data_IF_728623516132
#
_entry.id   IF_728623516132
#
_cell.length_a   1.000
_cell.length_b   1.000
_cell.length_c   1.000
_cell.angle_alpha   90.00
_cell.angle_beta   90.00
_cell.angle_gamma   90.00
#
_symmetry.space_group_name_H-M   'P 1'
#
loop_
_entity.id
_entity.type
_entity.pdbx_description
1 polymer ?
#
# COMPACT_ATOMS: atom_id res chain seq x y z
N UNK A 1 -32.10 -23.72 0.09
CA UNK A 1 -30.54 -24.38 -0.81
C UNK A 1 -30.08 -23.27 -1.82
N UNK A 2 -29.18 -22.73 -1.80
CA UNK A 2 -28.86 -21.81 -3.02
C UNK A 2 -27.91 -22.80 -3.91
N UNK A 3 -28.70 -22.85 -5.10
CA UNK A 3 -27.59 -23.48 -6.41
C UNK A 3 -27.35 -22.14 -7.23
N UNK A 4 -25.99 -22.28 -8.34
CA UNK A 4 -25.70 -21.51 -9.34
C UNK A 4 -24.95 -22.57 -10.33
N UNK A 5 -25.26 -22.07 -11.44
CA UNK A 5 -25.11 -22.53 -12.95
C UNK A 5 -23.15 -21.56 -13.08
N UNK A 6 -22.23 -22.45 -14.69
CA UNK A 6 -21.42 -21.69 -14.97
C UNK A 6 -21.72 -19.80 -14.73
N UNK A 7 -21.16 -19.21 -14.39
CA UNK A 7 -20.72 -17.75 -14.43
C UNK A 7 -21.47 -17.31 -13.37
N UNK A 8 -22.43 -18.45 -12.28
CA UNK A 8 -22.53 -17.55 -11.37
C UNK A 8 -22.00 -17.73 -10.11
N UNK A 9 -22.45 -16.07 -9.59
CA UNK A 9 -21.87 -16.31 -8.00
C UNK A 9 -22.31 -16.02 -6.89
N UNK A 10 -22.35 -17.71 -5.75
CA UNK A 10 -22.69 -17.19 -4.56
C UNK A 10 -21.59 -16.55 -3.65
N UNK A 11 -22.65 -16.15 -2.71
CA UNK A 11 -21.81 -15.22 -1.66
C UNK A 11 -22.44 -15.56 -0.32
N UNK A 12 -21.13 -16.28 0.82
CA UNK A 12 -21.75 -16.44 2.19
C UNK A 12 -20.67 -15.29 2.83
N UNK A 13 -21.61 -14.75 4.10
CA UNK A 13 -20.91 -14.30 4.79
C UNK A 13 -20.33 -14.83 6.00
N UNK A 14 -19.29 -14.00 6.75
CA UNK A 14 -18.24 -14.50 7.55
C UNK A 14 -18.99 -15.66 8.56
N UNK A 15 -18.95 -16.67 9.41
CA UNK A 15 -19.46 -17.36 10.55
C UNK A 15 -21.06 -18.28 9.98
N UNK A 16 -21.13 -18.36 8.77
CA UNK A 16 -21.72 -19.35 8.19
C UNK A 16 -20.92 -20.51 7.94
N UNK A 17 -21.98 -21.68 8.59
CA UNK A 17 -21.89 -22.82 8.12
C UNK A 17 -22.36 -23.59 7.25
N UNK A 18 -21.79 -23.93 5.74
CA UNK A 18 -22.58 -24.14 4.55
C UNK A 18 -21.83 -25.44 4.27
N UNK A 19 -22.18 -26.68 3.49
CA UNK A 19 -21.71 -27.50 2.83
C UNK A 19 -21.80 -27.01 0.90
N UNK A 20 -20.84 -27.61 0.43
CA UNK A 20 -20.88 -26.96 -0.86
C UNK A 20 -21.27 -29.17 -1.27
N UNK A 21 -21.87 -29.34 -2.42
CA UNK A 21 -21.92 -30.20 -3.55
C UNK A 21 -21.78 -29.79 -4.85
N UNK A 22 -20.77 -30.60 -5.29
CA UNK A 22 -20.96 -30.17 -6.48
C UNK A 22 -20.78 -31.45 -7.84
N UNK A 23 -21.93 -31.19 -8.71
CA UNK A 23 -22.19 -32.25 -9.87
C UNK A 23 -21.24 -32.53 -10.76
N UNK A 24 -20.98 -33.81 -11.00
CA UNK A 24 -19.71 -34.50 -12.19
C UNK A 24 -19.12 -33.03 -13.49
N UNK A 25 -17.81 -32.89 -13.42
CA UNK A 25 -17.46 -32.40 -14.54
C UNK A 25 -17.53 -30.78 -13.86
N UNK A 26 -17.91 -30.12 -12.18
CA UNK A 26 -18.08 -29.02 -12.10
C UNK A 26 -17.52 -28.67 -11.52
N UNK A 27 -16.31 -27.20 -12.16
CA UNK A 27 -15.34 -26.78 -11.50
C UNK A 27 -15.45 -25.18 -10.86
N UNK A 28 -15.11 -25.21 -9.71
CA UNK A 28 -15.54 -24.13 -8.86
C UNK A 28 -14.16 -23.42 -8.71
N UNK A 29 -14.34 -21.85 -8.29
CA UNK A 29 -13.81 -21.16 -8.09
C UNK A 29 -13.75 -19.99 -6.69
N UNK A 30 -13.04 -20.76 -5.39
CA UNK A 30 -13.34 -19.93 -4.50
C UNK A 30 -12.84 -19.11 -4.12
N UNK A 31 -12.65 -17.77 -3.78
CA UNK A 31 -12.10 -16.84 -3.73
C UNK A 31 -12.47 -16.17 -1.47
N UNK A 32 -11.87 -16.86 -1.10
CA UNK A 32 -11.77 -16.48 0.48
C UNK A 32 -11.26 -15.16 0.40
N UNK A 33 -11.94 -13.70 1.57
CA UNK A 33 -11.48 -12.98 2.15
C UNK A 33 -11.57 -13.70 3.83
N UNK A 34 -10.02 -13.64 4.16
CA UNK A 34 -9.55 -14.44 5.51
C UNK A 34 -9.80 -12.43 6.30
N UNK A 35 -11.13 -12.85 7.58
CA UNK A 35 -10.95 -12.19 8.70
C UNK A 35 -9.97 -12.12 9.63
N UNK A 36 -8.28 -11.90 9.07
CA UNK A 36 -7.11 -12.55 9.87
C UNK A 36 -7.30 -11.29 10.76
N UNK A 37 -7.82 -11.22 12.01
CA UNK A 37 -7.31 -10.41 13.12
C UNK A 37 -6.00 -10.46 13.59
N UNK A 38 -4.96 -11.61 13.94
CA UNK A 38 -4.28 -12.06 14.05
C UNK A 38 -2.90 -11.45 13.17
N UNK A 39 -3.31 -11.49 11.81
CA UNK A 39 -2.31 -10.58 10.81
C UNK A 39 -2.19 -9.37 11.29
N UNK A 40 -3.47 -8.67 11.01
CA UNK A 40 -3.61 -7.45 11.66
C UNK A 40 -2.74 -6.56 12.81
N UNK A 41 -2.60 -7.56 13.84
CA UNK A 41 -2.28 -7.49 15.57
C UNK A 41 -0.47 -7.99 14.89
N UNK A 42 -0.02 -8.83 13.97
CA UNK A 42 1.20 -9.13 13.63
C UNK A 42 1.89 -8.19 12.71
N UNK A 43 1.21 -6.83 12.13
CA UNK A 43 1.76 -5.72 10.65
C UNK A 43 1.83 -4.35 11.78
N UNK A 44 1.07 -4.67 13.24
CA UNK A 44 1.02 -3.36 13.85
C UNK A 44 2.15 -3.70 14.92
N UNK A 45 2.20 -4.35 15.45
CA UNK A 45 3.62 -5.15 16.15
C UNK A 45 5.04 -4.75 14.73
N UNK A 46 4.75 -5.33 14.16
CA UNK A 46 6.04 -4.82 13.10
C UNK A 46 6.43 -3.38 12.66
N UNK A 47 5.47 -2.80 12.42
CA UNK A 47 5.25 -1.26 12.19
C UNK A 47 6.32 -0.64 13.57
N UNK A 48 5.18 -1.14 14.67
CA UNK A 48 5.70 -0.82 16.31
C UNK A 48 7.09 -0.77 16.22
N UNK A 49 7.86 -1.87 16.31
CA UNK A 49 9.01 -1.97 16.57
C UNK A 49 9.98 -1.69 15.49
N UNK A 50 9.81 -1.66 14.00
CA UNK A 50 10.56 -0.74 13.33
C UNK A 50 10.55 0.94 13.61
N UNK A 51 9.08 1.56 13.96
CA UNK A 51 8.78 2.69 14.69
C UNK A 51 9.96 2.91 15.66
N UNK A 52 9.99 1.91 16.62
CA UNK A 52 10.66 2.05 17.87
C UNK A 52 12.37 1.91 17.79
N UNK A 53 12.94 1.14 16.80
CA UNK A 53 13.78 1.37 16.60
C UNK A 53 14.78 1.94 15.57
N UNK A 54 13.95 2.52 14.70
CA UNK A 54 14.36 3.82 14.10
C UNK A 54 14.53 5.37 14.85
N UNK A 55 13.76 5.15 16.60
CA UNK A 55 13.80 6.61 17.08
C UNK A 55 14.84 6.00 18.41
N UNK A 56 14.74 4.68 18.21
CA UNK A 56 15.79 4.02 19.72
C UNK A 56 16.45 3.07 19.58
N UNK A 57 17.52 3.46 18.52
CA UNK A 57 18.79 2.42 18.55
C UNK A 57 18.94 1.33 19.66
N UNK A 58 18.80 0.16 19.50
CA UNK A 58 19.83 -0.90 20.67
C UNK A 58 21.22 -0.56 20.92
N UNK A 59 21.65 0.06 22.15
CA UNK A 59 22.94 0.32 23.01
C UNK A 59 23.78 -0.78 22.88
N UNK A 60 22.99 -1.72 22.91
CA UNK A 60 23.36 -3.06 23.92
C UNK A 60 23.57 -3.40 24.99
N UNK A 61 22.75 -2.47 25.85
CA UNK A 61 22.58 -2.44 27.43
C UNK A 61 21.68 -3.44 27.66
N UNK A 62 22.02 -4.75 28.78
CA UNK A 62 21.24 -5.91 29.14
C UNK A 62 20.11 -5.35 30.36
N UNK A 63 19.05 -5.09 30.31
CA UNK A 63 18.20 -4.25 31.20
C UNK A 63 18.20 -5.64 32.78
N UNK A 64 18.47 -5.08 33.95
CA UNK A 64 18.92 -6.01 34.85
C UNK A 64 17.66 -4.87 35.84
N UNK A 65 17.36 -6.28 36.78
CA UNK A 65 16.90 -5.82 37.66
C UNK A 65 17.46 -6.12 39.23
N UNK A 66 17.29 -5.23 40.11
CA UNK A 66 17.89 -4.91 41.40
C UNK A 66 17.77 -6.36 42.25
N UNK A 67 19.14 -6.96 42.80
CA UNK A 67 18.60 -7.94 43.57
C UNK A 67 20.03 -8.04 45.06
N UNK A 68 19.49 -8.20 46.07
CA UNK A 68 17.78 -8.34 46.27
C UNK A 68 17.20 -7.34 45.83
N UNK A 69 15.94 -7.99 45.82
CA UNK A 69 14.68 -7.15 45.64
C UNK A 69 14.30 -6.15 46.66
N UNK A 70 13.88 -4.94 47.01
CA UNK A 70 13.55 -4.09 47.51
C UNK A 70 12.60 -4.55 48.52
N UNK A 71 12.19 -3.93 50.22
CA UNK A 71 11.37 -4.69 50.96
C UNK A 71 10.13 -4.17 51.09
N UNK A 72 9.93 -2.95 50.60
CA UNK A 72 9.64 -1.32 50.59
C UNK A 72 8.61 -1.51 49.42
N UNK A 73 8.83 -1.98 48.66
CA UNK A 73 7.83 -1.86 47.20
C UNK A 73 8.31 -2.45 46.18
N UNK A 74 6.65 -3.10 45.93
CA UNK A 74 7.03 -4.21 44.20
C UNK A 74 7.74 -3.91 43.50
N UNK A 75 8.80 -5.13 42.79
CA UNK A 75 9.43 -4.97 41.87
C UNK A 75 8.44 -4.98 40.27
N UNK A 76 9.05 -3.23 40.19
CA UNK A 76 8.36 -3.12 38.60
C UNK A 76 9.10 -3.52 37.35
N UNK A 77 9.31 -3.34 36.01
CA UNK A 77 10.46 -3.47 34.75
C UNK A 77 11.14 -2.82 34.97
N UNK A 78 12.36 -3.73 34.50
CA UNK A 78 13.68 -2.33 34.54
C UNK A 78 13.62 -1.03 33.71
N UNK A 79 13.89 -0.11 34.24
CA UNK A 79 13.98 1.32 33.70
C UNK A 79 13.91 1.45 31.98
N UNK A 80 15.09 0.87 31.64
CA UNK A 80 14.72 0.27 30.06
C UNK A 80 13.58 -0.23 29.52
N UNK A 81 13.21 -0.99 29.84
CA UNK A 81 12.35 -2.13 29.67
C UNK A 81 10.67 -1.07 29.61
N UNK A 82 10.71 -0.25 30.77
CA UNK A 82 9.50 0.76 31.41
C UNK A 82 9.62 2.08 30.03
N UNK A 83 10.70 2.46 29.61
CA UNK A 83 10.76 3.25 28.92
C UNK A 83 10.31 2.83 27.28
N UNK A 84 10.26 1.61 27.02
CA UNK A 84 10.23 0.77 25.70
C UNK A 84 8.63 0.70 25.72
N UNK A 85 7.84 0.59 26.83
CA UNK A 85 6.73 0.48 26.75
C UNK A 85 5.84 1.48 26.83
N UNK A 86 6.67 2.67 27.42
CA UNK A 86 6.41 4.38 27.22
C UNK A 86 6.47 4.71 25.87
N UNK A 87 6.98 4.58 25.06
CA UNK A 87 7.62 4.75 23.73
C UNK A 87 6.51 3.90 23.21
N UNK A 88 6.40 2.80 23.08
CA UNK A 88 5.58 1.88 22.29
C UNK A 88 3.67 2.62 22.49
N UNK A 89 3.27 3.09 24.07
CA UNK A 89 2.37 3.63 24.24
C UNK A 89 1.97 4.61 23.36
N UNK A 90 3.18 5.49 23.51
CA UNK A 90 2.83 6.85 22.76
C UNK A 90 2.77 6.67 20.82
N UNK A 91 3.86 5.59 20.36
CA UNK A 91 4.04 5.51 19.39
C UNK A 91 1.97 5.03 18.74
N UNK A 92 1.92 3.82 19.52
CA UNK A 92 0.23 3.61 19.04
C UNK A 92 -0.64 4.51 19.53
N UNK A 93 -0.74 5.49 20.51
CA UNK A 93 -1.47 6.74 20.19
C UNK A 93 -1.51 7.63 18.84
N UNK A 94 -0.11 7.47 18.18
CA UNK A 94 0.03 9.00 17.48
C UNK A 94 -1.07 8.30 16.31
N UNK A 95 -0.58 9.92 15.78
CA UNK A 95 -1.76 9.67 14.10
C UNK A 95 -0.59 9.32 12.52
N UNK A 96 0.81 8.91 13.11
CA UNK A 96 1.53 8.24 11.95
C UNK A 96 1.14 6.11 12.01
N UNK A 97 0.67 5.95 12.84
CA UNK A 97 0.76 4.60 12.77
C UNK A 97 -0.70 3.95 11.72
N UNK A 98 -1.82 5.00 12.09
CA UNK A 98 -2.90 4.88 11.23
C UNK A 98 -2.54 5.05 9.87
N UNK A 99 -1.73 5.80 9.68
CA UNK A 99 -1.04 5.97 8.65
C UNK A 99 0.23 5.20 7.46
N UNK A 100 0.91 4.55 8.18
CA UNK A 100 1.77 3.69 8.12
C UNK A 100 0.84 2.19 7.63
N UNK A 101 -0.37 2.11 8.71
CA UNK A 101 -0.61 0.79 8.04
C UNK A 101 -1.86 1.10 6.86
N UNK A 102 -2.40 2.31 6.42
CA UNK A 102 -3.06 2.52 5.34
C UNK A 102 -1.96 2.33 4.10
N UNK A 103 -0.64 2.81 4.57
CA UNK A 103 0.19 2.68 3.53
C UNK A 103 0.80 1.18 3.04
N UNK A 104 1.22 0.50 3.83
CA UNK A 104 1.04 -0.79 3.71
C UNK A 104 0.32 -1.55 3.43
N UNK A 105 -1.20 -1.58 3.76
CA UNK A 105 -2.17 -2.08 3.61
C UNK A 105 -2.47 -1.46 1.55
N UNK A 106 -2.38 -0.19 1.59
CA UNK A 106 -2.55 0.13 0.22
C UNK A 106 -1.05 -0.51 -0.87
N UNK A 107 0.12 -0.48 -0.17
CA UNK A 107 0.73 -1.56 -1.24
C UNK A 107 0.55 -3.10 -1.29
N UNK A 108 -0.15 -3.82 -0.21
CA UNK A 108 -0.22 -4.94 -0.12
C UNK A 108 -1.53 -5.50 -1.55
N UNK A 109 -2.47 -4.07 -1.28
CA UNK A 109 -3.17 -4.52 -1.96
C UNK A 109 -2.99 -4.68 -3.85
N UNK A 110 -2.16 -3.19 -4.02
CA UNK A 110 -1.63 -3.03 -5.49
C UNK A 110 -0.99 -4.21 -5.82
N UNK A 111 -0.43 -4.99 -4.97
CA UNK A 111 0.75 -6.13 -5.12
C UNK A 111 -0.19 -7.10 -5.86
N UNK A 112 -1.54 -6.84 -5.51
CA UNK A 112 -2.43 -7.99 -5.95
C UNK A 112 -1.80 -9.77 -6.73
N UNK A 113 -1.10 -10.28 -5.47
CA UNK A 113 -0.23 -11.76 -5.14
C UNK A 113 1.20 -11.75 -5.69
N UNK A 114 1.75 -10.40 -6.35
CA UNK A 114 3.16 -10.54 -5.84
C UNK A 114 3.95 -10.32 -5.05
N UNK A 115 4.95 -11.69 -4.71
CA UNK A 115 5.29 -11.62 -3.37
C UNK A 115 6.90 -12.60 -3.49
N UNK A 116 8.07 -11.55 -3.28
CA UNK A 116 7.99 -10.12 -2.91
C UNK A 116 7.29 -9.78 -4.65
N UNK A 117 6.93 -8.45 -3.53
CA UNK A 117 6.47 -7.24 -5.63
C UNK A 117 7.83 -7.05 -5.92
N UNK A 118 8.31 -6.61 -7.42
CA UNK A 118 8.93 -6.37 -8.06
C UNK A 118 9.75 -5.05 -7.96
N UNK A 119 11.45 -4.97 -7.87
CA UNK A 119 11.77 -3.80 -7.68
C UNK A 119 11.66 -2.77 -8.57
N UNK A 120 11.49 -1.40 -8.24
CA UNK A 120 11.36 -0.06 -8.99
C UNK A 120 12.42 -0.16 -10.40
N UNK A 121 12.11 -0.02 -11.45
CA UNK A 121 13.02 0.51 -12.32
C UNK A 121 13.73 1.73 -12.10
N UNK A 122 14.85 1.70 -12.65
CA UNK A 122 15.67 3.10 -13.07
C UNK A 122 14.41 4.65 -13.43
N UNK A 123 15.11 5.30 -12.98
CA UNK A 123 13.61 6.75 -13.52
C UNK A 123 14.39 6.77 -14.98
N UNK A 124 13.42 7.21 -15.94
CA UNK A 124 13.78 7.79 -17.21
C UNK A 124 13.62 9.28 -17.48
N UNK A 125 14.13 9.85 -17.97
CA UNK A 125 13.31 11.59 -18.23
C UNK A 125 11.97 11.40 -19.05
N UNK A 126 10.90 12.13 -18.70
CA UNK A 126 9.44 12.09 -19.24
C UNK A 126 9.63 13.35 -20.33
N UNK A 127 9.08 13.25 -21.34
CA UNK A 127 8.84 14.36 -22.15
C UNK A 127 7.43 14.78 -22.70
N UNK A 128 6.86 15.62 -22.91
CA UNK A 128 5.71 15.60 -23.66
C UNK A 128 5.11 15.16 -24.61
N UNK A 129 5.78 14.87 -25.86
CA UNK A 129 5.64 13.93 -26.82
C UNK A 129 5.41 12.49 -26.82
N UNK A 130 5.85 11.43 -25.20
CA UNK A 130 6.03 10.76 -24.94
C UNK A 130 4.57 10.18 -24.99
N UNK A 131 4.79 8.86 -25.68
CA UNK A 131 2.98 8.04 -25.32
C UNK A 131 3.23 7.27 -23.95
N UNK A 132 2.19 7.22 -23.19
CA UNK A 132 2.02 6.39 -22.38
C UNK A 132 0.90 5.35 -22.67
N UNK A 133 0.84 4.40 -21.44
CA UNK A 133 -0.04 3.33 -21.21
C UNK A 133 0.08 3.17 -20.40
N UNK A 134 -1.51 3.12 -19.78
CA UNK A 134 -1.77 2.71 -18.24
C UNK A 134 -1.94 0.93 -18.38
N UNK A 135 -0.59 0.69 -17.37
CA UNK A 135 -0.38 -0.67 -17.27
C UNK A 135 -1.63 -1.47 -16.02
N UNK A 136 -1.43 -0.76 -14.99
CA UNK A 136 -2.41 -1.21 -14.07
C UNK A 136 -3.27 0.27 -13.26
N UNK A 137 -4.41 -0.27 -12.56
CA UNK A 137 -4.95 0.23 -11.95
C UNK A 137 -3.77 1.09 -10.54
N UNK A 138 -4.54 2.68 -10.65
CA UNK A 138 -3.63 2.96 -9.00
C UNK A 138 -4.47 2.77 -7.98
N UNK A 139 -4.42 1.92 -6.90
CA UNK A 139 -5.27 2.06 -5.78
C UNK A 139 -4.50 3.38 -5.01
N UNK A 140 -6.07 4.28 -4.55
CA UNK A 140 -6.20 5.31 -3.85
C UNK A 140 -7.14 5.14 -2.56
N UNK A 141 -6.23 4.98 -1.60
CA UNK A 141 -6.53 5.49 0.21
C UNK A 141 -6.45 6.28 0.49
N UNK A 142 -7.82 6.99 0.95
CA UNK A 142 -7.89 8.36 2.19
C UNK A 142 -6.63 8.57 2.76
N UNK A 143 -6.35 9.49 2.85
CA UNK A 143 -5.01 10.01 4.31
C UNK A 143 -5.02 11.11 4.68
N UNK A 144 -6.55 11.27 5.11
CA UNK A 144 -6.81 12.90 5.62
C UNK A 144 -7.38 13.87 4.41
N UNK A 145 -7.60 15.04 5.44
CA UNK A 145 -8.46 16.12 4.49
C UNK A 145 -7.16 16.56 2.89
N UNK A 146 -8.07 16.40 1.55
CA UNK A 146 -6.81 16.95 0.85
C UNK A 146 -5.31 16.07 0.64
N UNK A 147 -5.07 14.47 0.74
CA UNK A 147 -4.00 13.69 0.69
C UNK A 147 -4.91 12.13 0.54
N UNK A 148 -3.88 11.98 -0.22
CA UNK A 148 -4.34 10.52 -0.68
C UNK A 148 -2.61 9.66 -0.01
N UNK A 149 -2.99 8.11 -0.67
CA UNK A 149 -1.83 7.52 -0.43
C UNK A 149 -2.68 6.80 -1.76
N UNK A 150 -1.42 6.99 -2.45
CA UNK A 150 -1.51 5.87 -4.05
C UNK A 150 -0.31 4.43 -3.98
N UNK A 151 -1.20 3.73 -4.71
CA UNK A 151 -0.12 2.42 -4.62
C UNK A 151 -0.43 1.78 -6.48
N UNK A 152 0.88 1.50 -6.17
CA UNK A 152 1.10 0.51 -7.43
C UNK A 152 2.33 -0.85 -7.72
N UNK A 153 1.87 -1.83 -8.01
CA UNK A 153 2.73 -3.33 -7.97
C UNK A 153 3.55 -3.41 -6.52
N UNK A 154 2.77 -3.30 -5.37
CA UNK A 154 3.06 -3.39 -4.18
C UNK A 154 4.06 -2.23 -3.35
N UNK A 155 3.92 -1.05 -3.82
CA UNK A 155 4.50 -0.02 -3.89
C UNK A 155 3.59 1.40 -3.46
N UNK A 156 3.94 2.29 -2.20
CA UNK A 156 2.59 2.98 -1.48
C UNK A 156 3.21 4.54 -1.55
N UNK A 157 3.18 5.34 -2.01
CA UNK A 157 3.48 7.03 -1.81
C UNK A 157 2.32 7.75 -1.52
N UNK A 158 2.44 8.93 -0.11
CA UNK A 158 1.52 9.82 -0.46
C UNK A 158 1.33 10.79 -1.40
N UNK A 159 0.09 11.30 -2.17
CA UNK A 159 0.05 12.34 -3.09
C UNK A 159 -1.05 13.66 -2.24
N UNK A 160 -0.97 14.87 -2.19
CA UNK A 160 -1.61 16.08 -1.91
C UNK A 160 -2.21 16.51 -2.61
N UNK A 161 -3.30 17.41 -2.59
CA UNK A 161 -4.12 18.37 -3.35
C UNK A 161 -5.17 17.74 -4.62
N UNK A 162 -5.27 18.70 -5.29
CA UNK A 162 -6.39 18.13 -5.92
C UNK A 162 -6.14 18.03 -7.27
N UNK A 163 -5.31 17.82 -8.15
CA UNK A 163 -4.39 17.88 -9.01
C UNK A 163 -4.34 16.48 -8.99
N UNK A 164 -4.10 15.32 -8.36
CA UNK A 164 -3.67 13.73 -7.92
C UNK A 164 -5.06 13.42 -8.56
N UNK A 165 -5.96 13.97 -7.68
CA UNK A 165 -7.44 12.93 -8.14
C UNK A 165 -8.10 13.16 -9.81
N UNK A 166 -7.48 14.32 -10.48
CA UNK A 166 -8.31 14.75 -11.80
C UNK A 166 -6.97 14.02 -12.68
N UNK A 167 -5.54 13.64 -11.81
CA UNK A 167 -4.77 12.73 -12.83
C UNK A 167 -5.13 11.37 -13.02
N UNK A 168 -5.69 10.83 -11.46
CA UNK A 168 -6.16 9.45 -11.31
C UNK A 168 -7.39 9.42 -12.63
N UNK A 169 -8.38 9.94 -12.60
CA UNK A 169 -9.55 9.91 -13.61
C UNK A 169 -9.29 9.59 -15.16
N UNK A 170 -7.86 10.20 -15.17
CA UNK A 170 -7.16 9.91 -16.62
C UNK A 170 -6.56 8.35 -16.98
N UNK A 171 -5.75 8.39 -15.23
CA UNK A 171 -4.93 6.79 -15.24
C UNK A 171 -5.54 5.41 -15.64
N UNK A 172 -6.83 5.12 -16.54
CA UNK A 172 -7.49 3.73 -16.36
C UNK A 172 -6.26 3.11 -17.25
N UNK A 173 -6.64 1.81 -16.46
CA UNK A 173 -5.94 0.34 -17.48
C UNK A 173 -6.22 0.25 -18.39
N UNK A 174 -4.73 0.42 -19.67
CA UNK A 174 -5.35 0.16 -21.02
C UNK A 174 -5.34 1.63 -21.91
N UNK A 175 -5.53 2.40 -21.29
CA UNK A 175 -5.88 3.79 -21.97
C UNK A 175 -4.30 4.18 -22.41
N UNK A 176 -4.26 4.62 -23.32
CA UNK A 176 -2.87 5.32 -24.18
C UNK A 176 -3.77 6.64 -24.37
N UNK A 177 -2.32 7.33 -24.19
CA UNK A 177 -2.46 8.79 -24.40
C UNK A 177 -0.64 9.79 -24.71
N UNK A 178 -0.61 11.07 -24.71
CA UNK A 178 0.94 11.14 -24.50
C UNK A 178 0.64 12.53 -23.50
N UNK A 179 2.04 12.69 -22.90
CA UNK A 179 1.97 13.34 -21.78
C UNK A 179 1.68 14.74 -21.77
N UNK A 180 1.29 15.31 -22.84
CA UNK A 180 0.90 16.55 -23.25
C UNK A 180 -0.69 16.81 -23.04
N UNK A 181 -1.32 15.63 -24.00
CA UNK A 181 -3.05 15.18 -23.69
C UNK A 181 -3.29 15.36 -22.31
N UNK A 182 -2.03 14.52 -21.52
CA UNK A 182 -2.37 14.06 -20.00
C UNK A 182 -2.85 15.70 -19.26
N UNK A 183 -1.28 16.18 -19.68
CA UNK A 183 -1.20 18.11 -18.86
C UNK A 183 -2.58 18.68 -19.27
N UNK A 184 -3.04 18.24 -20.59
CA UNK A 184 -3.84 19.11 -20.93
C UNK A 184 -5.69 18.86 -20.25
N UNK A 185 -5.21 17.64 -20.38
CA UNK A 185 -6.93 17.03 -19.43
C UNK A 185 -6.93 17.18 -18.00
N UNK A 186 -5.74 17.60 -17.54
CA UNK A 186 -6.18 18.12 -16.20
C UNK A 186 -5.12 19.55 -16.25
N UNK A 187 -5.61 20.68 -17.16
CA UNK A 187 -5.36 21.87 -16.91
C UNK A 187 -4.03 21.83 -16.24
N UNK A 188 -3.01 21.41 -16.35
CA UNK A 188 -1.82 21.24 -16.28
C UNK A 188 -0.73 21.81 -17.99
N UNK A 189 0.01 22.87 -17.53
CA UNK A 189 1.21 23.14 -18.64
C UNK A 189 2.40 22.04 -18.70
N UNK A 190 1.89 21.57 -19.76
CA UNK A 190 3.43 20.08 -20.86
C UNK A 190 4.44 20.41 -19.95
N UNK A 191 4.81 21.42 -19.23
CA UNK A 191 6.17 21.10 -18.68
C UNK A 191 6.15 20.81 -17.32
N UNK A 192 4.68 20.76 -16.74
CA UNK A 192 3.98 20.94 -15.41
C UNK A 192 4.97 19.74 -14.23
N UNK A 193 6.01 20.18 -13.92
CA UNK A 193 7.28 19.48 -12.91
C UNK A 193 6.70 18.42 -12.11
N UNK A 194 5.41 18.92 -11.28
CA UNK A 194 4.68 17.39 -10.70
C UNK A 194 4.18 16.66 -11.31
N UNK A 195 3.16 16.87 -12.73
CA UNK A 195 2.75 15.85 -13.28
C UNK A 195 4.41 15.06 -13.60
N UNK A 196 4.88 15.47 -14.41
CA UNK A 196 6.39 14.41 -15.11
C UNK A 196 6.63 13.81 -14.33
N UNK A 197 7.03 14.47 -12.33
CA UNK A 197 7.52 13.57 -11.49
C UNK A 197 6.56 12.47 -11.20
N UNK A 198 5.47 12.55 -11.05
CA UNK A 198 4.31 11.82 -10.50
C UNK A 198 4.49 10.51 -11.73
N UNK A 199 4.50 10.80 -12.77
CA UNK A 199 4.47 10.18 -14.17
C UNK A 199 5.33 9.15 -13.90
N UNK A 200 7.00 9.87 -13.45
CA UNK A 200 8.33 9.15 -13.72
C UNK A 200 7.86 8.32 -12.75
N UNK A 201 7.69 8.70 -11.61
CA UNK A 201 7.33 7.36 -10.37
C UNK A 201 6.41 6.58 -10.67
N UNK A 202 5.20 6.58 -11.13
CA UNK A 202 4.74 5.48 -11.98
C UNK A 202 5.33 4.60 -12.89
N UNK A 203 5.97 5.27 -13.93
CA UNK A 203 6.75 4.47 -14.78
C UNK A 203 8.00 2.97 -13.95
N UNK A 204 8.85 4.49 -12.80
CA UNK A 204 9.46 3.73 -11.85
C UNK A 204 9.02 2.14 -11.50
N UNK A 205 7.66 2.94 -10.86
CA UNK A 205 6.85 1.57 -10.14
C UNK A 205 6.10 0.67 -11.46
N UNK A 206 6.60 0.52 -12.48
CA UNK A 206 5.90 -0.39 -13.61
C UNK A 206 4.26 -0.30 -13.24
N UNK A 207 3.71 1.15 -13.07
CA UNK A 207 2.34 1.37 -13.20
C UNK A 207 1.86 1.72 -14.26
N UNK A 208 3.07 2.19 -15.33
CA UNK A 208 2.77 2.64 -16.63
C UNK A 208 4.13 2.39 -17.71
N UNK A 209 3.73 2.46 -18.70
CA UNK A 209 4.91 2.27 -19.95
C UNK A 209 4.83 3.58 -20.61
N UNK A 210 6.45 4.12 -20.92
CA UNK A 210 6.39 4.99 -21.59
C UNK A 210 7.19 4.44 -23.12
N UNK A 211 6.57 4.76 -24.19
CA UNK A 211 6.95 5.22 -25.63
C UNK A 211 7.65 5.93 -25.93
N UNK A 212 8.51 6.25 -26.65
CA UNK A 212 9.42 6.67 -27.46
C UNK A 212 8.30 7.18 -28.63
N UNK A 213 8.16 8.65 -28.48
CA UNK A 213 6.50 8.86 -29.86
C UNK A 213 7.46 8.60 -31.05
N UNK A 214 8.34 7.96 -31.52
CA UNK A 214 8.51 7.75 -32.70
C UNK A 214 7.84 7.29 -33.46
N UNK A 215 7.10 8.14 -34.49
CA UNK A 215 6.81 7.65 -35.87
C UNK A 215 7.92 6.78 -36.59
N UNK A 216 7.19 5.38 -36.35
CA UNK A 216 7.33 4.56 -37.57
C UNK A 216 7.07 4.75 -38.84
N UNK A 217 7.92 5.95 -39.59
CA UNK A 217 7.80 5.95 -40.86
C UNK A 217 9.08 5.20 -41.56
N UNK A 218 8.84 3.98 -41.85
CA UNK A 218 9.90 2.91 -42.73
C UNK A 218 9.28 1.78 -42.84
#
# INVERSE_FOLDING_TARGET
MLRAGAGELLYWPGGTRWRERHLDGCTTLRISVPRARRLATGAVKDLLAEALQSRHPYDGTVPCLPHPPPADRPLGPAGPVAAVGEAVRLLAGGAELPTALRTRWAAWWSAAGLDPAPDPRAGVPVHPGQRLRVLREVVRVPDGPGRRIWAVNGHAFPIGGAAGERIAEQLRPGRELTVAELCRAVGADEHNAAVLALLRRLHTLRGIDLADGGRTDG
#
